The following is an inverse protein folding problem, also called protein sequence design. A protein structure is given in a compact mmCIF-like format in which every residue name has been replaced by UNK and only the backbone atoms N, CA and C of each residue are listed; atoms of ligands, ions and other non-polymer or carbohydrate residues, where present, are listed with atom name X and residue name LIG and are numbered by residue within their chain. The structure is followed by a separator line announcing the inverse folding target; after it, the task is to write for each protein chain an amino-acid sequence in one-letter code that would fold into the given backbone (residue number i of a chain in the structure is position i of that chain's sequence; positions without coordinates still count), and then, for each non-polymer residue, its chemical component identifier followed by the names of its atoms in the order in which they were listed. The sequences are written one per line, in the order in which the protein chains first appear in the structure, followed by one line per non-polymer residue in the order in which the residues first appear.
data_IF_973337508823
#
_entry.id   IF_973337508823
#
_cell.length_a   1.000
_cell.length_b   1.000
_cell.length_c   1.000
_cell.angle_alpha   90.00
_cell.angle_beta   90.00
_cell.angle_gamma   90.00
#
_symmetry.space_group_name_H-M   'P 1'
#
loop_
_entity.id
_entity.type
_entity.pdbx_description
1 polymer ?
#
# COMPACT_ATOMS: atom_id res chain seq x y z
N UNK A 1 4.59 7.28 9.74
CA UNK A 1 4.82 6.08 8.39
C UNK A 1 4.59 4.70 8.55
N UNK A 2 3.27 4.02 7.97
CA UNK A 2 3.43 2.52 8.42
C UNK A 2 4.43 1.98 7.57
N UNK A 3 4.90 0.76 7.58
CA UNK A 3 5.67 -0.01 6.98
C UNK A 3 5.49 -1.65 6.72
N UNK A 4 5.00 -1.84 5.35
CA UNK A 4 4.15 -2.81 5.34
C UNK A 4 5.64 -4.10 4.60
N UNK A 5 5.57 -5.32 5.20
CA UNK A 5 5.87 -6.67 4.34
C UNK A 5 5.57 -7.20 3.46
N UNK A 6 5.69 -6.99 2.15
CA UNK A 6 5.10 -7.94 1.00
C UNK A 6 5.62 -9.70 0.92
N UNK A 7 4.64 -9.87 0.00
CA UNK A 7 4.52 -11.40 -0.26
C UNK A 7 4.16 -11.85 -1.04
N UNK A 8 5.44 -12.61 -1.55
CA UNK A 8 4.71 -13.22 -3.17
C UNK A 8 5.11 -12.35 -4.35
N UNK A 9 5.39 -11.08 -3.82
CA UNK A 9 5.76 -9.95 -5.11
C UNK A 9 7.33 -9.80 -5.18
N UNK A 10 8.19 -9.03 -6.11
CA UNK A 10 9.35 -8.59 -6.22
C UNK A 10 9.98 -7.92 -5.31
N UNK A 11 9.51 -6.82 -5.13
CA UNK A 11 9.05 -5.85 -4.28
C UNK A 11 9.40 -6.70 -2.83
N UNK A 12 9.78 -5.61 -1.80
CA UNK A 12 10.00 -7.16 -0.30
C UNK A 12 9.25 -5.54 0.90
N UNK A 13 9.44 -4.68 0.59
CA UNK A 13 8.32 -3.27 1.80
C UNK A 13 8.21 -2.21 0.80
N UNK A 14 6.98 -2.31 1.24
CA UNK A 14 6.15 -0.52 0.88
C UNK A 14 6.30 0.15 2.48
N UNK A 15 6.45 1.37 2.42
CA UNK A 15 6.42 2.52 3.09
C UNK A 15 5.57 3.39 2.41
N UNK A 16 4.58 3.89 3.80
CA UNK A 16 3.73 4.91 3.01
C UNK A 16 3.20 6.00 4.38
N UNK A 17 2.77 7.17 4.19
CA UNK A 17 1.80 7.87 5.18
C UNK A 17 0.63 8.11 4.72
N UNK A 18 -0.60 8.54 5.76
CA UNK A 18 -1.84 8.59 5.19
C UNK A 18 -2.11 9.94 6.42
N UNK A 19 -2.56 10.65 5.86
CA UNK A 19 -2.94 12.05 6.86
C UNK A 19 -3.96 11.65 7.45
N UNK A 20 -4.82 13.30 8.26
CA UNK A 20 -6.03 13.07 8.58
C UNK A 20 -7.00 13.01 7.78
N UNK A 21 -6.93 13.31 6.40
CA UNK A 21 -8.20 13.90 5.49
C UNK A 21 -8.48 12.19 4.54
N UNK A 22 -7.42 11.19 5.14
CA UNK A 22 -7.58 9.65 4.72
C UNK A 22 -6.96 9.81 3.56
N UNK A 23 -5.87 10.49 2.91
CA UNK A 23 -4.95 10.62 1.58
C UNK A 23 -3.54 9.90 1.87
N UNK A 24 -3.25 8.88 0.77
CA UNK A 24 -2.16 8.21 0.96
C UNK A 24 -1.13 8.84 0.41
N UNK A 25 0.12 9.34 1.31
CA UNK A 25 1.22 9.90 0.92
C UNK A 25 2.79 9.00 0.99
N UNK A 26 3.82 9.91 0.79
CA UNK A 26 5.06 9.04 0.17
C UNK A 26 5.43 7.67 0.15
N UNK A 27 4.52 7.21 -1.04
CA UNK A 27 4.71 5.87 -1.33
C UNK A 27 5.73 5.49 -1.63
N UNK A 28 6.82 4.53 -1.08
CA UNK A 28 8.12 4.23 -1.58
C UNK A 28 8.41 2.60 -1.33
N UNK A 29 8.28 1.72 -2.26
CA UNK A 29 8.42 0.39 -2.72
C UNK A 29 10.19 -0.34 -2.54
N UNK A 30 10.22 -1.19 -1.49
CA UNK A 30 12.08 -1.43 -1.67
C UNK A 30 11.94 -2.28 -2.19
N UNK A 31 12.90 -2.72 -3.23
CA UNK A 31 13.05 -3.91 -4.45
C UNK A 31 12.12 -3.94 -5.38
N UNK A 32 12.06 -4.63 -6.22
CA UNK A 32 11.24 -5.25 -7.39
C UNK A 32 11.47 -4.47 -8.76
N UNK A 33 10.91 -3.79 -9.37
CA UNK A 33 10.66 -3.07 -10.84
C UNK A 33 10.46 -0.90 -10.44
N UNK A 34 12.04 -1.01 -10.58
CA UNK A 34 11.82 0.50 -10.25
C UNK A 34 11.11 1.87 -10.97
N UNK A 35 11.12 1.47 -12.06
CA UNK A 35 10.46 2.51 -13.01
C UNK A 35 8.45 2.16 -12.85
N UNK A 36 8.30 0.76 -12.85
CA UNK A 36 6.50 1.04 -12.36
C UNK A 36 6.41 1.21 -11.50
N UNK A 37 7.22 0.68 -10.09
CA UNK A 37 6.98 1.08 -8.80
C UNK A 37 6.85 2.40 -8.34
N UNK A 38 7.92 3.26 -8.86
CA UNK A 38 7.66 4.79 -9.22
C UNK A 38 6.66 5.57 -9.84
N UNK A 39 6.33 4.85 -10.57
CA UNK A 39 4.77 5.00 -11.73
C UNK A 39 3.89 4.65 -10.59
N UNK A 40 3.65 3.86 -9.81
CA UNK A 40 2.09 3.27 -9.45
C UNK A 40 2.63 4.31 -7.75
N UNK A 41 3.56 5.00 -7.06
CA UNK A 41 4.02 5.20 -6.19
C UNK A 41 3.19 7.04 -6.53
N UNK A 42 4.22 7.73 -7.64
CA UNK A 42 3.19 9.05 -7.88
C UNK A 42 1.58 8.99 -8.15
N UNK A 43 1.25 7.90 -8.95
CA UNK A 43 -0.09 7.78 -9.25
C UNK A 43 -1.62 7.82 -8.37
N UNK A 44 -0.91 6.68 -7.23
CA UNK A 44 -1.73 7.32 -5.86
C UNK A 44 -1.29 7.73 -4.78
N UNK A 45 -0.98 8.92 -5.39
CA UNK A 45 -0.40 10.21 -4.29
C UNK A 45 -1.54 10.87 -4.27
N UNK A 46 -1.70 11.26 -3.07
CA UNK A 46 -2.74 12.20 -2.57
C UNK A 46 -4.41 11.41 -2.78
N UNK A 47 -4.33 10.66 -3.37
CA UNK A 47 -5.59 9.47 -3.15
C UNK A 47 -6.21 9.15 -2.23
N UNK A 48 -7.59 9.43 -2.31
CA UNK A 48 -8.12 8.24 -0.93
C UNK A 48 -7.70 6.70 -0.85
N UNK A 49 -6.97 6.46 0.63
CA UNK A 49 -6.59 4.87 0.65
C UNK A 49 -7.53 4.12 -0.06
N UNK A 50 -9.03 4.31 0.33
CA UNK A 50 -10.40 3.51 -0.07
C UNK A 50 -10.45 3.42 -1.32
N UNK A 51 -10.19 3.86 -2.20
CA UNK A 51 -10.44 3.83 -3.61
C UNK A 51 -8.82 3.04 -4.40
N UNK A 52 -7.67 4.00 -3.54
CA UNK A 52 -6.27 2.77 -4.04
C UNK A 52 -7.22 1.20 -3.37
N UNK A 53 -7.44 1.39 -2.58
CA UNK A 53 -7.14 -0.35 -1.63
C UNK A 53 -8.58 -1.36 -2.87
N UNK A 54 -9.61 -0.42 -3.29
CA UNK A 54 -10.77 -0.63 -4.18
C UNK A 54 -10.15 -1.12 -5.98
N UNK A 55 -9.23 -0.19 -6.15
CA UNK A 55 -8.76 -0.28 -7.73
C UNK A 55 -7.44 -1.05 -7.55
N UNK A 56 -6.41 -1.11 -6.60
CA UNK A 56 -5.35 -2.18 -6.74
C UNK A 56 -5.46 -3.86 -6.12
N UNK A 57 -6.74 -3.93 -5.68
CA UNK A 57 -7.26 -4.95 -5.25
C UNK A 57 -7.04 -6.13 -6.11
N UNK A 58 -6.25 -7.17 -5.85
CA UNK A 58 -6.99 -8.85 -6.64
C UNK A 58 -6.03 -8.35 -8.44
N UNK A 59 -4.86 -7.45 -8.84
CA UNK A 59 -4.24 -7.34 -9.65
C UNK A 59 -2.86 -8.47 -9.30
N UNK A 60 -2.56 -9.10 -10.64
CA UNK A 60 -2.10 -10.27 -10.57
C UNK A 60 -0.60 -10.05 -10.73
N UNK A 61 0.34 -10.78 -10.88
CA UNK A 61 1.77 -10.66 -11.68
C UNK A 61 2.77 -12.11 -10.82
N UNK A 62 2.74 -12.54 -10.11
CA UNK A 62 3.73 -13.69 -10.20
C UNK A 62 2.98 -14.26 -8.33
N UNK A 63 3.31 -15.50 -8.21
CA UNK A 63 2.55 -15.94 -6.88
C UNK A 63 0.86 -15.89 -6.58
N UNK A 64 0.37 -15.58 -7.48
CA UNK A 64 -1.41 -14.89 -7.31
C UNK A 64 -1.57 -13.87 -6.53
N UNK A 65 -0.52 -12.69 -6.88
CA UNK A 65 -0.36 -11.59 -6.53
C UNK A 65 0.64 -10.52 -6.98
N UNK A 66 0.46 -8.94 -7.05
CA UNK A 66 1.57 -8.09 -7.19
C UNK A 66 1.76 -6.79 -6.55
N UNK A 67 2.37 -6.35 -6.93
CA UNK A 67 3.21 -4.98 -5.79
C UNK A 67 2.11 -4.33 -5.70
N UNK A 68 1.12 -3.93 -6.50
CA UNK A 68 -0.27 -3.21 -6.65
C UNK A 68 -1.26 -3.47 -5.54
N UNK A 69 -1.21 -4.90 -5.58
CA UNK A 69 -2.03 -5.78 -4.83
C UNK A 69 -1.64 -5.97 -3.54
N UNK A 70 -0.06 -6.21 -3.38
CA UNK A 70 0.51 -5.75 -2.29
C UNK A 70 0.04 -4.07 -1.46
N UNK A 71 -0.22 -3.25 -2.19
CA UNK A 71 -0.46 -2.29 -1.64
C UNK A 71 -1.96 -1.84 -0.87
N UNK A 72 -3.12 -2.58 -1.88
CA UNK A 72 -3.85 -2.94 -1.36
C UNK A 72 -3.91 -3.73 0.03
N UNK A 73 -3.47 -4.62 0.54
CA UNK A 73 -3.44 -5.46 1.41
C UNK A 73 -2.70 -4.60 2.60
N UNK A 74 -1.46 -4.04 2.16
CA UNK A 74 -0.87 -3.07 3.12
C UNK A 74 -1.71 -2.03 3.66
N UNK A 75 -2.31 -1.48 3.22
CA UNK A 75 -3.44 -0.44 3.13
C UNK A 75 -4.34 -1.28 4.09
N UNK A 76 -5.26 -1.99 4.07
CA UNK A 76 -6.17 -2.75 4.60
C UNK A 76 -5.29 -3.48 6.07
N UNK A 77 -4.41 -3.31 6.25
CA UNK A 77 -3.40 -4.10 7.29
C UNK A 77 -3.23 -2.54 8.07
N UNK A 78 -3.11 -1.52 8.06
CA UNK A 78 -2.99 -0.17 8.27
C UNK A 78 -4.21 0.61 8.92
N UNK A 79 -5.37 -0.15 8.31
CA UNK A 79 -6.91 0.39 8.85
C UNK A 79 -7.02 -0.24 10.06
N UNK A 80 -7.33 -1.50 9.70
CA UNK A 80 -6.97 -2.36 11.15
C UNK A 80 -6.36 -2.34 12.24
N UNK A 81 -5.04 -1.69 12.27
CA UNK A 81 -3.99 -1.86 13.08
C UNK A 81 -4.58 -0.01 14.04
N UNK A 82 -4.81 0.89 12.62
CA UNK A 82 -5.41 2.01 13.38
C UNK A 82 -6.72 1.93 13.77
N UNK A 83 -7.54 1.01 13.67
CA UNK A 83 -9.15 0.76 14.50
C UNK A 83 -8.64 0.23 15.94
N UNK A 84 -7.76 -0.60 15.79
CA UNK A 84 -7.04 -1.50 17.30
C UNK A 84 -6.87 0.17 17.93
N UNK A 85 -5.81 0.67 18.05
CA UNK A 85 -5.58 1.78 18.37
C UNK A 85 -6.40 2.95 18.81
N UNK A 86 -7.01 2.97 17.97
CA UNK A 86 -8.77 3.58 18.46
C UNK A 86 -9.83 2.90 19.77
N UNK A 87 -10.03 1.70 19.48
CA UNK A 87 -10.73 0.74 20.45
C UNK A 87 -10.01 0.79 21.71
N UNK A 88 -8.51 0.56 21.75
CA UNK A 88 -7.73 0.49 23.03
C UNK A 88 -7.78 1.90 24.30
N UNK A 89 -8.46 2.60 23.48
CA UNK A 89 -8.49 4.28 24.15
C UNK A 89 -9.73 4.46 24.52
#
# INVERSE_FOLDING_TARGET
MFTYSTKGTCSRQILFDVDAENKLHNVRFIGGCGGNLQGIARLVEGKDIDDIQALLCGIRCRNGTSCPDQLSKAIAEYKTERENAAAEK
#
